data_IF_048036722509
#
_entry.id   IF_048036722509
#
_cell.length_a   1.000
_cell.length_b   1.000
_cell.length_c   1.000
_cell.angle_alpha   90.00
_cell.angle_beta   90.00
_cell.angle_gamma   90.00
#
_symmetry.space_group_name_H-M   'P 1'
#
loop_
_entity.id
_entity.type
_entity.pdbx_description
1 polymer ?
#
# COMPACT_ATOMS: atom_id res chain seq x y z
N UNK A 1 -36.76 -8.22 6.34
CA UNK A 1 -35.71 -8.27 5.96
C UNK A 1 -34.55 -7.28 4.99
N UNK A 2 -33.72 -6.87 5.38
CA UNK A 2 -32.52 -5.63 4.95
C UNK A 2 -31.94 -6.14 3.85
N UNK A 3 -31.92 -6.24 2.59
CA UNK A 3 -31.03 -7.16 1.99
C UNK A 3 -30.45 -6.13 1.85
N UNK A 4 -28.77 -7.19 2.63
CA UNK A 4 -27.21 -6.73 2.01
C UNK A 4 -26.78 -6.45 0.88
N UNK A 5 -26.57 -5.48 0.50
CA UNK A 5 -25.97 -4.83 -0.97
C UNK A 5 -24.83 -5.41 -1.08
N UNK A 6 -24.52 -6.16 -2.18
CA UNK A 6 -22.82 -6.16 -2.46
C UNK A 6 -21.94 -5.19 -2.49
N UNK A 7 -20.73 -5.36 -2.16
CA UNK A 7 -19.85 -4.54 -2.75
C UNK A 7 -20.11 -3.87 -4.33
N UNK A 8 -20.24 -4.96 -4.92
CA UNK A 8 -20.86 -4.47 -6.26
C UNK A 8 -22.02 -3.60 -6.55
N UNK A 9 -22.57 -3.76 -6.14
CA UNK A 9 -24.17 -3.00 -5.90
C UNK A 9 -23.82 -1.60 -5.36
N UNK A 10 -23.06 -1.31 -4.20
CA UNK A 10 -22.07 -0.67 -3.43
C UNK A 10 -21.67 0.68 -4.40
N UNK A 11 -20.96 -0.14 -5.05
CA UNK A 11 -20.24 0.71 -5.92
C UNK A 11 -20.74 1.29 -7.63
N UNK A 12 -21.50 0.57 -8.05
CA UNK A 12 -22.58 0.22 -9.06
C UNK A 12 -22.00 1.84 -9.76
N UNK A 13 -22.60 2.51 -9.52
CA UNK A 13 -21.76 4.05 -10.07
C UNK A 13 -20.53 4.50 -10.09
N UNK A 14 -19.57 3.76 -9.29
CA UNK A 14 -18.12 4.47 -9.04
C UNK A 14 -16.97 3.38 -10.25
N UNK A 15 -16.57 4.35 -10.63
CA UNK A 15 -15.27 3.82 -11.59
C UNK A 15 -13.88 4.68 -11.05
N UNK A 16 -12.68 3.95 -11.94
CA UNK A 16 -11.45 4.51 -12.06
C UNK A 16 -11.41 5.38 -13.26
N UNK A 17 -11.12 6.25 -13.31
CA UNK A 17 -11.48 7.14 -14.85
C UNK A 17 -9.62 7.52 -14.68
N UNK A 18 -9.35 8.01 -16.48
CA UNK A 18 -8.50 8.49 -16.67
C UNK A 18 -7.81 9.74 -16.56
N UNK A 19 -8.95 10.45 -15.70
CA UNK A 19 -8.86 11.52 -15.12
C UNK A 19 -8.07 11.59 -13.80
N UNK A 20 -8.39 10.29 -13.18
CA UNK A 20 -8.23 9.59 -11.85
C UNK A 20 -6.31 9.22 -11.78
N UNK A 21 -6.23 8.64 -13.22
CA UNK A 21 -4.73 8.17 -13.36
C UNK A 21 -4.00 9.41 -13.41
N UNK A 22 -4.26 10.46 -14.34
CA UNK A 22 -3.71 11.56 -14.43
C UNK A 22 -3.75 12.64 -13.20
N UNK A 23 -4.60 12.41 -12.39
CA UNK A 23 -4.23 13.07 -10.86
C UNK A 23 -3.05 12.21 -9.94
N UNK A 24 -3.43 10.89 -10.45
CA UNK A 24 -2.54 10.07 -9.35
C UNK A 24 -1.03 10.31 -9.90
N UNK A 25 -0.93 10.12 -11.29
CA UNK A 25 0.66 10.29 -11.96
C UNK A 25 1.08 11.82 -11.56
N UNK A 26 0.22 13.07 -11.91
CA UNK A 26 0.81 14.31 -11.24
C UNK A 26 0.41 14.46 -10.07
N UNK A 27 0.22 13.63 -9.07
CA UNK A 27 0.20 13.75 -8.01
C UNK A 27 1.95 13.23 -6.88
N UNK A 28 2.30 12.28 -8.19
CA UNK A 28 3.10 11.53 -7.89
C UNK A 28 3.25 10.51 -6.63
N UNK A 29 4.16 10.19 -6.02
CA UNK A 29 4.85 9.17 -5.23
C UNK A 29 3.75 9.10 -3.74
N UNK A 30 3.62 8.06 -3.43
CA UNK A 30 2.65 8.06 -2.30
C UNK A 30 1.26 8.40 -2.19
N UNK A 31 0.86 9.00 -3.40
CA UNK A 31 -0.72 8.88 -3.58
C UNK A 31 -1.17 7.42 -3.94
N UNK A 32 -2.49 7.46 -3.99
CA UNK A 32 -3.18 6.35 -3.96
C UNK A 32 -4.19 6.22 -4.05
N UNK A 33 -5.13 5.56 -5.21
CA UNK A 33 -6.31 5.72 -5.59
C UNK A 33 -7.06 4.56 -4.68
N UNK A 34 -8.12 4.87 -3.60
CA UNK A 34 -8.78 4.31 -2.46
C UNK A 34 -10.24 4.38 -2.74
N UNK A 35 -10.89 2.84 -2.07
CA UNK A 35 -12.59 3.12 -1.67
C UNK A 35 -12.53 3.37 -0.58
N UNK A 36 -13.52 4.20 -0.39
CA UNK A 36 -13.83 5.03 0.87
C UNK A 36 -15.11 3.49 0.82
N UNK A 37 -15.09 2.36 2.17
CA UNK A 37 -16.43 1.51 2.40
C UNK A 37 -17.73 2.05 3.22
N UNK A 38 -17.76 3.35 3.45
CA UNK A 38 -18.77 3.81 4.46
C UNK A 38 -19.33 5.05 3.76
N UNK A 39 -18.48 5.09 2.43
CA UNK A 39 -18.99 6.40 1.70
C UNK A 39 -19.24 5.92 0.04
N UNK A 40 -19.14 4.75 -0.09
CA UNK A 40 -19.15 3.81 -1.07
C UNK A 40 -18.60 4.87 -2.38
N UNK A 41 -17.16 5.09 -2.24
CA UNK A 41 -16.63 5.92 -2.66
C UNK A 41 -15.58 5.70 -3.44
N UNK A 42 -14.76 5.87 -4.53
CA UNK A 42 -13.64 5.81 -5.08
C UNK A 42 -12.72 7.60 -5.41
N UNK A 43 -11.73 7.21 -4.78
CA UNK A 43 -10.58 8.74 -5.11
C UNK A 43 -9.25 8.82 -4.84
N UNK A 44 -9.19 10.07 -4.97
CA UNK A 44 -7.35 10.02 -4.81
C UNK A 44 -7.24 10.18 -3.31
N UNK A 45 -6.26 9.84 -3.17
CA UNK A 45 -5.96 10.06 -1.57
C UNK A 45 -4.53 10.23 -1.08
N UNK A 46 -3.33 11.05 -0.52
CA UNK A 46 -2.31 11.03 -0.16
C UNK A 46 -2.07 9.82 1.02
N UNK A 47 -0.77 8.88 0.97
CA UNK A 47 -0.42 8.35 1.73
C UNK A 47 -0.55 8.68 2.90
N UNK A 48 0.00 10.21 3.15
CA UNK A 48 0.31 10.27 4.23
C UNK A 48 -1.19 11.21 5.55
N UNK A 49 -1.69 10.99 4.56
CA UNK A 49 -3.57 11.84 4.89
C UNK A 49 -4.05 10.59 5.45
N UNK A 50 -4.19 9.29 4.88
CA UNK A 50 -4.72 7.85 4.89
C UNK A 50 -5.05 7.51 6.41
N UNK A 51 -6.13 7.92 7.19
CA UNK A 51 -5.71 7.02 8.36
C UNK A 51 -5.55 5.46 8.26
N UNK A 52 -4.39 5.13 9.05
CA UNK A 52 -4.18 3.49 8.45
C UNK A 52 -4.69 2.83 9.74
N UNK A 53 -5.39 3.16 10.42
CA UNK A 53 -6.30 2.68 11.86
C UNK A 53 -7.49 2.44 10.92
N UNK A 54 -8.18 3.26 10.03
CA UNK A 54 -9.58 3.04 9.50
C UNK A 54 -9.77 1.99 8.31
N UNK A 55 -10.29 0.66 9.03
CA UNK A 55 -10.76 -0.59 7.88
C UNK A 55 -11.75 0.15 6.95
N UNK A 56 -12.06 1.15 7.10
CA UNK A 56 -13.10 1.19 5.99
C UNK A 56 -12.59 2.19 4.89
N UNK A 57 -11.08 1.99 4.93
CA UNK A 57 -10.33 2.24 3.35
C UNK A 57 -9.27 1.34 2.41
N UNK A 58 -10.05 0.62 1.69
CA UNK A 58 -9.36 -0.43 0.69
C UNK A 58 -8.56 0.49 -0.72
N UNK A 59 -7.71 0.35 -0.42
CA UNK A 59 -6.37 0.53 -1.28
C UNK A 59 -6.45 -0.26 -2.99
N UNK A 60 -7.16 0.31 -3.73
CA UNK A 60 -6.89 0.05 -4.83
C UNK A 60 -6.16 0.08 -5.88
N UNK A 61 -5.34 0.92 -5.97
CA UNK A 61 -4.56 1.31 -6.88
C UNK A 61 -3.15 2.36 -6.26
N UNK A 62 -2.19 2.18 -6.38
CA UNK A 62 -1.15 3.30 -5.95
C UNK A 62 -0.02 3.94 -7.14
N UNK A 63 0.34 4.92 -6.79
CA UNK A 63 1.72 5.42 -7.92
C UNK A 63 2.29 4.83 -8.83
N UNK A 64 3.02 3.79 -7.56
CA UNK A 64 4.18 2.89 -8.09
C UNK A 64 3.19 1.57 -8.81
N UNK A 65 2.39 1.22 -9.00
CA UNK A 65 1.42 0.32 -9.66
C UNK A 65 0.78 1.21 -10.88
N UNK A 66 0.58 1.87 -11.32
CA UNK A 66 0.36 2.94 -12.08
C UNK A 66 2.03 3.26 -13.07
N UNK A 67 2.96 3.26 -12.47
CA UNK A 67 4.40 3.62 -12.91
C UNK A 67 4.95 2.09 -13.94
N UNK A 68 4.46 0.98 -13.13
CA UNK A 68 4.76 -0.63 -13.59
C UNK A 68 3.97 -0.84 -15.36
N UNK A 69 2.10 -0.20 -14.40
CA UNK A 69 0.94 -0.69 -15.99
C UNK A 69 1.38 0.39 -17.24
N UNK A 70 2.12 1.31 -16.90
CA UNK A 70 2.39 2.29 -18.12
C UNK A 70 3.07 1.50 -19.53
N UNK A 71 3.93 1.03 -19.04
CA UNK A 71 5.20 -0.07 -19.43
C UNK A 71 4.34 -0.79 -20.52
N UNK A 72 3.44 -1.58 -19.92
CA UNK A 72 2.65 -2.35 -20.10
C UNK A 72 1.42 -2.04 -20.71
N UNK A 73 1.03 -1.09 -20.71
CA UNK A 73 -0.21 -0.58 -21.76
C UNK A 73 0.26 0.58 -22.66
N UNK A 74 1.19 0.76 -23.21
CA UNK A 74 1.97 1.64 -24.01
C UNK A 74 1.61 2.97 -23.10
N UNK A 75 1.26 3.20 -22.06
CA UNK A 75 0.61 4.68 -21.61
C UNK A 75 -0.62 4.79 -21.80
N UNK A 76 -1.36 3.96 -22.35
CA UNK A 76 -3.09 3.77 -22.53
C UNK A 76 -3.69 4.13 -20.92
N UNK A 77 -3.73 5.04 -20.47
CA UNK A 77 -4.80 5.69 -19.12
C UNK A 77 -5.76 5.44 -19.22
N UNK A 78 -6.85 5.47 -20.64
CA UNK A 78 -8.05 4.79 -20.47
C UNK A 78 -8.24 3.21 -20.32
N UNK A 79 -7.23 2.61 -21.05
CA UNK A 79 -7.50 1.13 -20.79
C UNK A 79 -7.32 0.45 -19.72
N UNK A 80 -5.92 1.38 -18.92
CA UNK A 80 -5.80 1.16 -17.07
C UNK A 80 -6.55 1.21 -16.68
N UNK A 81 -7.49 2.53 -16.96
CA UNK A 81 -8.92 2.78 -16.18
C UNK A 81 -9.85 2.09 -15.90
N UNK A 82 -9.80 1.34 -17.59
CA UNK A 82 -10.91 -0.07 -17.38
C UNK A 82 -10.14 -1.10 -16.80
N UNK A 83 -9.68 -1.31 -17.36
CA UNK A 83 -9.16 -3.20 -17.08
C UNK A 83 -9.15 -2.65 -15.01
N UNK A 84 -8.63 -1.34 -14.26
CA UNK A 84 -8.45 -1.33 -12.57
C UNK A 84 -9.59 -1.28 -12.11
N UNK A 85 -10.64 -1.23 -13.06
CA UNK A 85 -12.39 -0.76 -12.90
C UNK A 85 -12.74 -1.77 -12.99
N UNK A 86 -12.92 -3.09 -13.94
CA UNK A 86 -13.39 -4.34 -13.48
C UNK A 86 -12.97 -5.09 -12.96
N UNK A 87 -10.98 -4.88 -12.30
CA UNK A 87 -10.77 -5.64 -11.01
C UNK A 87 -11.40 -5.59 -9.90
N UNK A 88 -11.59 -4.08 -9.90
CA UNK A 88 -12.07 -3.56 -8.72
C UNK A 88 -13.67 -4.58 -8.12
N UNK A 89 -14.51 -4.06 -9.00
CA UNK A 89 -15.76 -4.55 -9.16
C UNK A 89 -15.62 -6.36 -8.65
N UNK A 90 -14.63 -7.16 -9.00
CA UNK A 90 -14.14 -8.51 -9.38
C UNK A 90 -13.73 -8.48 -7.83
N UNK A 91 -12.89 -7.63 -7.58
CA UNK A 91 -12.14 -7.72 -6.02
C UNK A 91 -12.21 -7.42 -5.19
N UNK A 92 -13.50 -6.69 -5.15
CA UNK A 92 -13.56 -5.21 -4.18
C UNK A 92 -13.69 -6.27 -2.41
N UNK A 93 -14.74 -6.85 -2.62
CA UNK A 93 -15.08 -7.41 -1.68
C UNK A 93 -13.54 -8.43 -1.12
N UNK A 94 -12.91 -9.20 -1.48
CA UNK A 94 -11.70 -9.96 -1.37
C UNK A 94 -10.92 -8.96 -0.81
N UNK A 95 -10.81 -7.91 -1.05
CA UNK A 95 -9.46 -6.55 -1.08
C UNK A 95 -10.26 -6.05 0.30
N UNK A 96 -11.63 -5.84 0.59
CA UNK A 96 -12.09 -4.98 1.55
C UNK A 96 -12.23 -6.66 2.83
N UNK A 97 -12.02 -7.61 2.92
CA UNK A 97 -12.11 -8.78 3.58
C UNK A 97 -10.75 -8.94 3.83
N UNK A 98 -9.61 -8.83 3.32
CA UNK A 98 -8.54 -8.77 3.56
C UNK A 98 -7.95 -7.94 4.61
N UNK A 99 -8.55 -7.01 3.88
CA UNK A 99 -8.23 -4.82 4.70
C UNK A 99 -8.48 -5.41 6.16
N UNK A 100 -10.39 -5.75 6.37
CA UNK A 100 -10.12 -5.82 7.54
C UNK A 100 -9.85 -6.80 8.25
N UNK A 101 -9.05 -7.86 7.78
CA UNK A 101 -8.24 -8.95 8.69
C UNK A 101 -6.98 -8.38 9.10
N UNK A 102 -5.93 -7.22 8.24
CA UNK A 102 -5.16 -7.08 8.83
C UNK A 102 -5.09 -6.70 10.03
N UNK A 103 -4.31 -7.67 11.11
CA UNK A 103 -3.96 -7.77 12.70
C UNK A 103 -3.01 -5.99 13.06
N UNK A 104 -3.62 -5.42 14.22
CA UNK A 104 -3.33 -4.85 14.55
C UNK A 104 -1.38 -4.14 14.52
N UNK A 105 -0.43 -5.34 14.21
CA UNK A 105 0.81 -5.00 14.56
C UNK A 105 1.03 -4.37 13.11
N UNK A 106 0.57 -5.10 11.86
CA UNK A 106 0.60 -4.77 10.76
C UNK A 106 0.62 -3.22 10.51
N UNK A 107 -1.29 -2.66 10.73
CA UNK A 107 -1.38 -1.36 11.32
C UNK A 107 -0.61 -0.11 11.73
N UNK A 108 -0.03 -1.10 12.78
CA UNK A 108 0.86 -0.10 13.34
C UNK A 108 2.24 0.37 12.90
N UNK A 109 2.70 -0.71 12.04
CA UNK A 109 3.79 -0.78 11.03
C UNK A 109 3.96 0.06 10.30
N UNK A 110 2.20 0.04 9.14
CA UNK A 110 2.15 1.32 8.09
C UNK A 110 2.22 2.71 8.71
N UNK A 111 1.52 2.60 9.86
CA UNK A 111 1.55 4.08 10.93
C UNK A 111 2.91 4.37 10.68
N UNK A 112 4.06 3.60 11.89
CA UNK A 112 5.33 3.84 12.12
C UNK A 112 6.15 4.32 10.95
N UNK A 113 5.88 3.68 9.40
CA UNK A 113 6.33 3.59 8.74
C UNK A 113 5.86 5.50 8.27
N UNK A 114 4.56 5.28 7.82
CA UNK A 114 4.16 6.82 7.67
C UNK A 114 4.43 8.06 8.01
N UNK A 115 5.42 7.98 10.01
CA UNK A 115 5.67 9.01 10.22
C UNK A 115 6.83 9.36 9.82
N UNK A 116 7.63 7.79 9.97
CA UNK A 116 9.19 8.29 9.14
C UNK A 116 9.26 8.34 7.80
N UNK A 117 8.43 8.99 7.29
CA UNK A 117 8.81 9.33 6.06
C UNK A 117 8.22 8.62 4.74
N UNK A 118 8.17 7.34 4.83
CA UNK A 118 7.98 6.32 4.03
C UNK A 118 6.53 6.10 4.08
N UNK A 119 5.91 6.45 2.37
CA UNK A 119 4.82 6.92 2.38
C UNK A 119 3.92 5.50 1.46
N UNK A 120 3.06 5.24 1.56
CA UNK A 120 2.80 3.72 0.95
C UNK A 120 2.36 4.39 -0.46
N UNK A 121 3.36 3.40 -1.74
CA UNK A 121 3.41 4.05 -2.89
C UNK A 121 2.45 3.11 -3.83
N UNK A 122 2.02 1.34 -3.49
CA UNK A 122 1.89 0.75 -4.04
C UNK A 122 0.38 -0.39 -3.35
N UNK A 123 -0.77 -0.89 -4.13
CA UNK A 123 -1.68 -1.77 -3.66
C UNK A 123 -1.03 -2.64 -2.50
N UNK A 124 -1.03 -2.63 -1.39
CA UNK A 124 -0.55 -4.13 -0.83
C UNK A 124 -1.19 -5.37 -1.17
N UNK A 125 -0.14 -6.49 -1.11
CA UNK A 125 -0.07 -7.87 -1.62
C UNK A 125 -0.39 -8.69 -0.60
N UNK A 126 -1.28 -9.26 -0.51
CA UNK A 126 -1.66 -10.24 0.77
C UNK A 126 -1.99 -11.90 -0.10
N UNK A 127 -0.82 -12.30 0.81
CA UNK A 127 -0.75 -14.27 0.68
C UNK A 127 -0.64 -14.96 1.86
N UNK A 128 -0.89 -16.14 1.53
CA UNK A 128 -0.66 -17.05 2.72
C UNK A 128 0.49 -18.02 2.57
N UNK A 129 1.42 -17.68 3.49
CA UNK A 129 1.99 -19.18 3.59
C UNK A 129 2.01 -20.85 3.47
N UNK A 130 2.46 -21.70 3.45
CA UNK A 130 2.17 -23.10 3.43
C UNK A 130 1.82 -23.19 4.66
N UNK A 131 1.98 -22.52 5.72
CA UNK A 131 1.10 -22.39 7.35
C UNK A 131 0.13 -22.06 7.33
N UNK A 132 -0.51 -21.31 6.51
CA UNK A 132 -1.88 -20.80 6.40
C UNK A 132 -1.61 -19.68 7.18
N UNK A 133 -0.38 -18.56 7.27
CA UNK A 133 -0.52 -17.69 8.30
C UNK A 133 -0.81 -16.49 6.76
N UNK A 134 -1.19 -15.60 7.24
CA UNK A 134 -1.49 -14.25 6.21
C UNK A 134 0.09 -13.40 6.18
N UNK A 135 0.49 -13.54 5.26
CA UNK A 135 1.53 -12.77 4.81
C UNK A 135 1.10 -11.00 3.70
N UNK A 136 1.29 -10.06 4.38
CA UNK A 136 1.31 -8.45 3.98
C UNK A 136 2.19 -8.46 3.72
N UNK A 137 3.06 -7.63 2.07
CA UNK A 137 3.60 -7.01 1.53
C UNK A 137 3.16 -5.45 0.82
N UNK A 138 3.87 -4.41 2.03
CA UNK A 138 3.45 -3.14 1.56
C UNK A 138 4.61 -2.48 0.98
N UNK A 139 4.75 -1.68 0.18
CA UNK A 139 6.18 -1.48 -0.71
C UNK A 139 5.38 0.58 -0.27
N UNK A 140 6.63 1.48 -0.14
CA UNK A 140 6.71 2.48 0.22
C UNK A 140 7.38 3.56 -0.45
N UNK A 141 7.08 4.50 -0.73
CA UNK A 141 8.43 5.32 -1.28
C UNK A 141 8.68 6.58 -0.44
N UNK A 142 10.26 6.76 -0.41
CA UNK A 142 10.66 7.70 0.56
C UNK A 142 10.41 9.00 0.28
N UNK A 143 10.00 9.95 1.19
CA UNK A 143 9.26 11.47 0.92
C UNK A 143 10.36 12.14 0.29
N UNK A 144 11.63 11.80 0.73
CA UNK A 144 12.56 12.90 0.52
C UNK A 144 13.26 12.76 -0.70
N UNK A 145 13.50 11.59 -1.00
CA UNK A 145 13.99 10.68 -1.86
C UNK A 145 13.53 9.84 -2.75
N UNK A 146 12.12 10.41 -3.72
CA UNK A 146 11.51 9.14 -4.51
C UNK A 146 12.10 8.27 -5.21
N UNK A 147 13.51 7.83 -5.67
CA UNK A 147 14.27 6.77 -5.63
C UNK A 147 14.62 6.02 -5.08
N UNK A 148 14.39 5.89 -3.45
CA UNK A 148 14.12 5.50 -2.81
C UNK A 148 12.64 4.63 -2.20
N UNK A 149 12.74 3.86 -2.65
CA UNK A 149 11.75 2.99 -1.89
C UNK A 149 12.20 1.79 -1.03
N UNK A 150 10.66 1.18 -0.13
CA UNK A 150 10.78 0.41 0.91
C UNK A 150 10.06 -0.63 0.69
N UNK A 151 10.30 -1.95 1.13
CA UNK A 151 9.18 -3.14 1.06
C UNK A 151 8.91 -3.55 2.58
N UNK A 152 7.91 -3.90 3.03
CA UNK A 152 7.61 -4.06 4.40
C UNK A 152 6.94 -6.09 4.02
N UNK A 153 7.67 -7.02 4.35
CA UNK A 153 7.16 -8.05 3.90
C UNK A 153 6.39 -8.52 5.43
N UNK A 154 5.88 -8.26 6.31
CA UNK A 154 4.95 -8.78 7.62
C UNK A 154 3.87 -10.36 7.50
N UNK A 155 4.38 -10.74 8.74
CA UNK A 155 4.16 -12.05 8.89
C UNK A 155 3.47 -11.57 10.79
N UNK A 156 2.06 -11.75 10.95
CA UNK A 156 0.96 -12.05 12.19
C UNK A 156 0.80 -13.93 12.54
N UNK A 157 1.92 -13.91 13.31
CA UNK A 157 1.20 -15.26 13.96
C UNK A 157 0.10 -15.31 15.23
N UNK A 158 0.59 -14.04 15.86
CA UNK A 158 -0.63 -13.28 16.84
C UNK A 158 -1.46 -12.50 16.90
N UNK A 159 -2.24 -11.57 17.64
CA UNK A 159 -2.72 -10.54 17.84
C UNK A 159 -1.70 -9.78 18.81
N UNK A 160 -0.54 -10.23 19.29
CA UNK A 160 0.57 -9.62 19.74
C UNK A 160 1.87 -9.67 19.44
N UNK A 161 2.24 -10.99 18.76
CA UNK A 161 3.46 -11.11 18.06
C UNK A 161 3.34 -11.30 16.63
N UNK A 162 4.61 -10.62 15.72
CA UNK A 162 4.81 -10.83 14.89
C UNK A 162 6.09 -10.16 14.10
N UNK A 163 6.34 -10.73 13.05
CA UNK A 163 7.82 -10.35 11.81
C UNK A 163 7.72 -9.90 10.73
N UNK A 164 8.35 -9.03 10.57
CA UNK A 164 8.54 -8.22 9.33
C UNK A 164 10.03 -8.19 8.77
N UNK A 165 10.26 -8.30 7.06
CA UNK A 165 11.59 -7.69 6.94
C UNK A 165 11.35 -6.49 6.44
N UNK A 166 12.27 -5.34 6.40
CA UNK A 166 12.30 -4.19 5.60
C UNK A 166 13.53 -4.38 4.56
N UNK A 167 12.79 -3.86 3.58
CA UNK A 167 13.85 -4.08 2.65
C UNK A 167 14.07 -2.86 1.71
N UNK A 168 15.48 -2.13 1.78
CA UNK A 168 15.40 -1.00 1.02
C UNK A 168 16.07 -1.23 -0.62
N UNK A 169 15.38 -0.40 -1.34
CA UNK A 169 15.74 -0.41 -3.30
C UNK A 169 16.46 0.95 -3.49
N UNK A 170 17.10 1.55 -4.03
CA UNK A 170 17.70 2.37 -5.37
C UNK A 170 17.40 2.21 -6.79
N UNK A 171 16.09 2.79 -7.04
CA UNK A 171 16.00 2.46 -8.58
C UNK A 171 15.41 1.06 -8.56
N UNK A 172 14.82 1.11 -7.75
CA UNK A 172 14.31 -0.85 -7.94
C UNK A 172 15.51 -1.69 -7.46
N UNK A 173 16.55 -1.60 -7.17
CA UNK A 173 17.98 -2.27 -6.74
C UNK A 173 17.81 -2.71 -5.87
N UNK A 174 17.88 -3.91 -5.07
CA UNK A 174 18.03 -3.93 -3.75
C UNK A 174 19.52 -3.29 -3.22
N UNK A 175 19.40 -2.71 -1.96
CA UNK A 175 20.47 -2.05 -1.29
C UNK A 175 20.78 -2.93 0.34
N UNK A 176 19.50 -3.01 0.84
CA UNK A 176 19.58 -4.11 2.76
C UNK A 176 18.36 -4.24 2.26
N UNK A 177 18.59 -5.36 3.45
CA UNK A 177 17.61 -6.27 4.11
C UNK A 177 17.66 -6.22 5.53
N UNK A 178 16.42 -5.89 6.88
CA UNK A 178 16.77 -6.06 8.01
C UNK A 178 15.64 -6.58 8.65
N UNK A 179 15.52 -7.95 8.90
CA UNK A 179 14.45 -8.29 9.92
C UNK A 179 13.99 -7.88 11.18
N UNK A 180 12.79 -7.78 11.40
CA UNK A 180 12.04 -7.14 12.95
C UNK A 180 11.16 -7.79 13.50
N UNK A 181 11.18 -7.97 14.53
CA UNK A 181 10.46 -8.44 15.73
C UNK A 181 9.01 -7.29 15.57
N UNK A 182 7.62 -8.07 15.41
CA UNK A 182 6.74 -7.03 15.53
C UNK A 182 5.94 -7.09 16.58
N UNK A 183 5.84 -6.06 18.05
CA UNK A 183 5.42 -5.86 19.51
C UNK A 183 4.55 -5.25 19.33
N UNK A 184 3.46 -4.69 20.32
CA UNK A 184 2.69 -4.31 20.67
C UNK A 184 3.35 -2.52 21.31
N UNK A 185 4.46 -2.40 22.08
CA UNK A 185 5.16 -1.49 22.27
C UNK A 185 6.46 -1.48 21.57
N UNK A 186 6.86 -0.14 21.18
CA UNK A 186 7.74 0.20 20.40
C UNK A 186 7.68 0.29 18.79
N UNK A 187 8.43 1.19 18.17
CA UNK A 187 8.47 1.13 16.99
C UNK A 187 9.84 0.27 16.56
N UNK A 188 9.44 -0.85 15.67
CA UNK A 188 11.00 -1.27 15.37
C UNK A 188 11.97 -0.48 14.52
N UNK A 189 13.23 -1.03 15.13
CA UNK A 189 14.30 -0.10 15.06
C UNK A 189 14.67 0.20 13.64
N UNK A 190 14.51 -0.92 12.90
CA UNK A 190 15.18 -0.88 11.28
C UNK A 190 14.06 0.67 11.05
N UNK A 191 13.02 0.54 11.04
CA UNK A 191 11.50 1.58 10.75
C UNK A 191 12.06 3.24 10.86
N UNK A 192 12.37 3.15 12.05
CA UNK A 192 13.32 4.62 12.78
C UNK A 192 14.59 4.78 12.04
N UNK A 193 15.46 3.95 11.80
CA UNK A 193 16.75 4.01 11.35
C UNK A 193 16.81 4.44 9.95
N UNK A 194 15.57 3.68 9.25
CA UNK A 194 15.58 3.64 7.68
C UNK A 194 15.85 5.01 6.99
N UNK A 195 15.19 6.24 7.11
CA UNK A 195 15.93 7.55 6.78
C UNK A 195 17.34 7.64 7.02
N UNK A 196 17.72 7.80 8.20
CA UNK A 196 19.06 7.79 8.12
C UNK A 196 19.94 6.89 7.48
N UNK A 197 19.93 5.71 6.89
CA UNK A 197 20.40 4.48 6.12
C UNK A 197 20.50 4.96 4.57
N UNK A 198 18.76 5.71 4.58
CA UNK A 198 18.52 6.27 2.90
C UNK A 198 19.62 7.04 2.43
N UNK A 199 20.00 7.98 3.72
CA UNK A 199 20.74 8.98 3.29
C UNK A 199 22.31 9.55 3.17
N UNK A 200 22.68 8.58 4.11
CA UNK A 200 23.77 7.43 4.21
C UNK A 200 24.36 6.70 2.88
N UNK A 201 23.31 5.74 2.23
CA UNK A 201 23.37 5.13 1.27
C UNK A 201 23.50 6.34 0.18
N UNK A 202 22.70 7.35 -0.07
CA UNK A 202 22.84 8.62 -0.44
C UNK A 202 24.16 9.30 -1.17
N UNK A 203 24.79 9.68 0.37
CA UNK A 203 26.22 10.47 0.68
C UNK A 203 27.64 9.51 -0.04
N UNK A 204 26.79 8.15 0.02
CA UNK A 204 27.95 7.49 -0.54
C UNK A 204 27.60 6.87 -2.19
N UNK A 205 27.25 8.16 -2.82
CA UNK A 205 26.42 7.54 -4.26
C UNK A 205 26.56 8.78 -4.74
N UNK A 206 27.61 9.84 -5.25
CA UNK A 206 27.84 10.73 -5.83
C UNK A 206 26.63 10.74 -7.36
#
# INVERSE_FOLDING_TARGET
MTMIRTMRERFADQEVTATMLTGLRQAGPGTLITAGLNQNTIGLMRARTLPLGNRANVILYGHGDLAHDLDYYDGDLAEIAWALTEQTWDCLDNWAHRTMRIGALVRALRDDMRVNGMGLDRRPKYERTDTGLTTVTDTYTFRDQPRISFTTCAVQYTSARGRALLTMFDHGHPVGAWPMALTRTGVPAPVTEAPVRARTHLDLRP
#
